data_IF_831846278709
#
_entry.id   IF_831846278709
#
_cell.length_a   1.000
_cell.length_b   1.000
_cell.length_c   1.000
_cell.angle_alpha   90.00
_cell.angle_beta   90.00
_cell.angle_gamma   90.00
#
_symmetry.space_group_name_H-M   'P 1'
#
loop_
_entity.id
_entity.type
_entity.pdbx_description
1 polymer ?
#
# COMPACT_ATOMS: atom_id res chain seq x y z
N UNK A 1 11.20 3.63 -15.79
CA UNK A 1 10.82 1.99 -16.03
C UNK A 1 10.72 1.33 -15.25
N UNK A 2 10.96 1.87 -13.38
CA UNK A 2 10.48 0.72 -12.31
C UNK A 2 8.95 1.12 -12.17
N UNK A 3 8.74 2.39 -12.58
CA UNK A 3 6.91 2.29 -12.69
C UNK A 3 6.34 1.41 -13.44
N UNK A 4 6.76 0.61 -14.32
CA UNK A 4 5.61 0.00 -15.24
C UNK A 4 5.57 -1.17 -14.42
N UNK A 5 6.49 -1.68 -13.62
CA UNK A 5 6.74 -2.96 -12.33
C UNK A 5 5.65 -2.42 -11.47
N UNK A 6 5.80 -1.71 -10.66
CA UNK A 6 5.39 -1.48 -9.79
C UNK A 6 3.21 -1.27 -9.83
N UNK A 7 3.01 -0.99 -11.33
CA UNK A 7 1.64 -1.11 -11.67
C UNK A 7 1.16 -2.52 -12.37
N UNK A 8 2.16 -3.01 -12.52
CA UNK A 8 2.40 -4.43 -13.17
C UNK A 8 1.77 -5.18 -11.90
N UNK A 9 2.79 -4.77 -10.78
CA UNK A 9 2.43 -5.90 -9.40
C UNK A 9 1.07 -5.22 -8.90
N UNK A 10 0.61 -4.29 -8.95
CA UNK A 10 -0.82 -3.48 -8.43
C UNK A 10 -1.41 -4.39 -8.79
N UNK A 11 -1.54 -4.36 -10.03
CA UNK A 11 -2.20 -5.26 -11.13
C UNK A 11 -3.03 -6.60 -10.71
N UNK A 12 -1.24 -7.23 -10.58
CA UNK A 12 -1.45 -8.42 -10.24
C UNK A 12 -1.75 -9.24 -9.41
N UNK A 13 -1.95 -8.16 -7.81
CA UNK A 13 -2.49 -8.41 -6.72
C UNK A 13 -4.05 -7.99 -6.66
N UNK A 14 -4.24 -7.72 -7.79
CA UNK A 14 -5.57 -8.00 -8.02
C UNK A 14 -5.94 -9.32 -8.76
N UNK A 15 -5.31 -9.55 -9.43
CA UNK A 15 -5.53 -11.01 -9.85
C UNK A 15 -5.27 -12.11 -9.97
N UNK A 16 -4.21 -12.56 -8.82
CA UNK A 16 -3.14 -13.86 -8.39
C UNK A 16 -3.50 -13.86 -7.04
N UNK A 17 -3.76 -15.29 -6.73
CA UNK A 17 -3.66 -16.01 -5.44
C UNK A 17 -2.56 -16.78 -5.89
N UNK A 18 -1.79 -16.74 -5.58
CA UNK A 18 -0.84 -17.72 -5.24
C UNK A 18 0.09 -17.57 -3.43
N UNK A 19 0.11 -18.20 -2.54
CA UNK A 19 0.85 -17.37 -1.22
C UNK A 19 1.88 -18.65 -1.16
N UNK A 20 3.24 -18.23 -1.25
CA UNK A 20 3.90 -18.89 -0.04
C UNK A 20 4.51 -17.97 0.64
N UNK A 21 4.19 -18.19 1.82
CA UNK A 21 4.61 -17.51 3.40
C UNK A 21 5.97 -17.76 3.27
N UNK A 22 6.11 -16.66 3.70
CA UNK A 22 7.48 -16.32 4.13
C UNK A 22 7.13 -16.24 5.89
N UNK A 23 7.89 -17.32 6.54
CA UNK A 23 7.82 -16.99 8.04
C UNK A 23 8.31 -15.95 8.46
N UNK A 24 6.96 -14.91 8.87
CA UNK A 24 7.92 -13.84 9.45
C UNK A 24 7.79 -14.21 11.18
N UNK A 25 8.44 -14.02 12.07
CA UNK A 25 8.78 -14.68 13.62
C UNK A 25 8.38 -13.48 14.36
N UNK A 26 8.51 -12.08 13.55
CA UNK A 26 8.20 -10.89 14.45
C UNK A 26 6.99 -9.58 14.05
N UNK A 27 6.65 -9.32 14.95
CA UNK A 27 5.19 -8.39 14.89
C UNK A 27 5.69 -7.33 13.86
N UNK A 28 6.68 -6.78 13.52
CA UNK A 28 6.73 -5.75 12.74
C UNK A 28 8.19 -6.16 11.64
N UNK A 29 8.38 -5.33 10.32
CA UNK A 29 9.09 -5.53 9.08
C UNK A 29 9.67 -3.74 8.94
N UNK A 30 10.38 -4.09 8.10
CA UNK A 30 11.51 -3.02 7.99
C UNK A 30 10.97 -3.25 5.92
N UNK A 31 11.69 -1.87 5.29
CA UNK A 31 11.57 -1.45 4.15
C UNK A 31 12.59 0.00 4.27
N UNK A 32 14.04 -0.63 4.34
CA UNK A 32 14.88 1.06 4.09
C UNK A 32 15.26 1.20 5.35
N UNK A 33 15.03 2.23 5.49
CA UNK A 33 15.27 3.19 6.89
C UNK A 33 14.04 3.09 8.09
N UNK A 34 12.72 2.53 6.75
CA UNK A 34 11.37 2.51 7.95
C UNK A 34 11.39 1.12 8.44
N UNK A 35 10.12 1.26 9.64
CA UNK A 35 9.89 0.52 10.25
C UNK A 35 8.23 0.62 9.97
N UNK A 36 7.55 -0.80 10.52
CA UNK A 36 6.21 -0.58 10.73
C UNK A 36 5.59 -1.71 11.17
N UNK A 37 4.19 -2.30 12.09
CA UNK A 37 3.83 -3.07 12.53
C UNK A 37 3.38 -3.85 11.49
N UNK A 38 3.41 -5.42 11.47
CA UNK A 38 2.84 -6.14 10.36
C UNK A 38 1.28 -6.19 11.75
N UNK A 39 0.00 -6.04 11.18
CA UNK A 39 -1.24 -6.41 11.55
C UNK A 39 -2.09 -8.10 12.03
N UNK A 40 -2.21 -8.03 12.98
CA UNK A 40 -2.98 -9.65 13.02
C UNK A 40 -2.97 -9.78 12.46
N UNK A 41 -2.99 -11.52 12.41
CA UNK A 41 -2.86 -12.08 11.36
C UNK A 41 -2.70 -12.25 9.81
N UNK A 42 -1.55 -10.99 9.71
CA UNK A 42 -0.69 -11.06 8.37
C UNK A 42 0.46 -11.53 8.48
N UNK A 43 0.83 -12.20 7.01
CA UNK A 43 1.82 -12.89 6.85
C UNK A 43 2.91 -12.04 5.87
N UNK A 44 4.04 -11.64 5.85
CA UNK A 44 4.66 -11.54 5.27
C UNK A 44 4.49 -12.54 3.63
N UNK A 45 4.38 -12.51 2.78
CA UNK A 45 4.58 -13.56 1.42
C UNK A 45 6.08 -13.33 0.41
N UNK A 46 5.87 -11.57 0.09
CA UNK A 46 7.31 -11.11 -0.70
C UNK A 46 7.87 -10.19 0.27
N UNK A 47 9.19 -10.16 -0.19
CA UNK A 47 9.82 -9.15 0.14
C UNK A 47 11.41 -8.43 -0.17
N UNK A 48 11.34 -7.38 -0.88
CA UNK A 48 12.51 -6.74 -1.48
C UNK A 48 13.21 -5.74 -0.95
N UNK A 49 14.13 -4.92 -1.59
CA UNK A 49 14.53 -3.38 -1.05
C UNK A 49 13.89 -2.59 -0.79
N UNK A 50 12.50 -2.78 -1.79
CA UNK A 50 11.39 -1.55 -2.33
C UNK A 50 10.49 -1.98 -1.87
N UNK A 51 10.32 -3.22 -1.70
CA UNK A 51 8.53 -3.76 -1.65
C UNK A 51 8.66 -4.63 -0.22
N UNK A 52 7.51 -4.68 0.14
CA UNK A 52 7.23 -5.94 1.32
C UNK A 52 4.94 -5.79 1.18
N UNK A 53 5.17 -7.19 1.19
CA UNK A 53 3.76 -7.98 0.28
C UNK A 53 3.64 -8.44 1.79
N UNK A 54 2.25 -8.18 2.26
CA UNK A 54 1.81 -9.30 3.54
C UNK A 54 0.28 -9.74 2.87
N UNK A 55 -0.40 -10.58 3.70
CA UNK A 55 -1.58 -11.31 2.93
C UNK A 55 -2.15 -11.66 4.23
N UNK A 56 -3.43 -11.65 4.71
CA UNK A 56 -4.38 -12.48 5.77
C UNK A 56 -4.64 -13.68 5.00
N UNK A 57 -5.26 -13.33 3.65
CA UNK A 57 -5.65 -14.39 2.89
C UNK A 57 -5.59 -13.94 1.18
N UNK A 58 -6.52 -14.69 0.10
CA UNK A 58 -5.99 -14.65 -1.34
C UNK A 58 -6.46 -12.87 -1.47
N UNK A 59 -7.74 -12.83 -0.91
CA UNK A 59 -8.67 -11.75 -1.34
C UNK A 59 -7.95 -10.24 -0.59
N UNK A 60 -6.95 -9.82 0.56
CA UNK A 60 -6.57 -8.80 1.18
C UNK A 60 -5.13 -8.83 1.36
N UNK A 61 -4.61 -8.43 0.47
CA UNK A 61 -3.57 -7.98 0.19
C UNK A 61 -3.08 -6.53 1.00
N UNK A 62 -1.78 -6.48 1.57
CA UNK A 62 -1.30 -5.10 1.83
C UNK A 62 -0.03 -4.91 1.56
N UNK A 63 0.42 -3.85 0.91
CA UNK A 63 1.64 -3.69 0.02
C UNK A 63 2.31 -2.66 0.71
N UNK A 64 3.46 -2.78 0.83
CA UNK A 64 4.16 -1.21 1.71
C UNK A 64 5.22 -1.34 0.07
N UNK A 65 5.44 -0.08 0.17
CA UNK A 65 6.30 0.42 -1.31
C UNK A 65 7.16 1.75 -0.84
N UNK A 66 8.68 1.81 -1.56
CA UNK A 66 9.29 2.73 -1.11
C UNK A 66 8.86 3.45 -2.55
N UNK A 67 8.89 4.76 -2.62
CA UNK A 67 8.89 5.33 -3.95
C UNK A 67 10.17 5.78 -3.90
N UNK A 68 10.88 6.22 -5.57
CA UNK A 68 12.28 7.05 -5.35
C UNK A 68 12.22 8.56 -4.96
N UNK A 69 11.13 9.04 -5.44
CA UNK A 69 11.15 10.43 -4.99
C UNK A 69 9.66 10.63 -5.05
N UNK A 70 9.27 11.97 -4.84
CA UNK A 70 8.13 13.01 -4.93
C UNK A 70 7.39 13.02 -6.09
N UNK A 71 8.76 12.93 -7.25
CA UNK A 71 7.77 12.93 -8.53
C UNK A 71 7.34 11.76 -8.88
N UNK A 72 7.69 10.95 -8.35
CA UNK A 72 6.93 9.49 -8.92
C UNK A 72 5.66 9.35 -8.40
N UNK A 73 5.22 10.03 -7.42
CA UNK A 73 4.08 10.03 -6.55
C UNK A 73 3.17 10.02 -7.84
N UNK A 74 3.00 11.81 -8.57
CA UNK A 74 2.59 12.07 -9.50
C UNK A 74 2.25 11.26 -10.73
N UNK A 75 3.27 10.82 -10.80
CA UNK A 75 3.69 9.92 -12.28
C UNK A 75 3.11 8.65 -11.89
N UNK A 76 2.68 8.14 -11.08
CA UNK A 76 2.23 6.98 -10.36
C UNK A 76 0.32 7.13 -10.54
N UNK A 77 -0.29 8.51 -9.61
CA UNK A 77 -1.35 8.54 -9.95
C UNK A 77 -1.34 9.05 -11.09
N UNK A 78 -1.07 9.77 -11.78
CA UNK A 78 -1.10 9.77 -13.93
C UNK A 78 -1.19 8.43 -14.37
N UNK A 79 -0.46 7.77 -14.18
CA UNK A 79 -0.34 6.27 -14.79
C UNK A 79 -1.74 5.45 -13.97
N UNK A 80 -2.46 5.16 -13.02
CA UNK A 80 -3.64 5.19 -12.54
C UNK A 80 -4.66 5.35 -13.42
N UNK A 81 -4.85 6.62 -13.28
CA UNK A 81 -5.62 7.45 -14.44
C UNK A 81 -5.92 7.17 -15.64
N UNK A 82 -4.85 7.08 -16.38
CA UNK A 82 -4.34 6.68 -17.40
C UNK A 82 -5.40 5.12 -18.28
N UNK A 83 -5.03 4.45 -16.85
CA UNK A 83 -5.57 3.13 -16.85
C UNK A 83 -6.95 3.03 -17.12
N UNK A 84 -7.76 3.87 -16.64
CA UNK A 84 -9.21 3.96 -16.61
C UNK A 84 -9.44 3.85 -15.00
N UNK A 85 -8.50 3.54 -13.75
CA UNK A 85 -8.65 3.92 -12.46
C UNK A 85 -9.75 5.19 -12.05
N UNK A 86 -10.55 5.04 -11.53
CA UNK A 86 -11.08 6.04 -11.00
C UNK A 86 -11.00 6.62 -9.50
N UNK A 87 -10.18 7.28 -9.15
CA UNK A 87 -9.35 8.05 -8.03
C UNK A 87 -10.45 9.31 -7.30
N UNK A 88 -10.27 8.44 -5.94
CA UNK A 88 -11.15 9.94 -4.97
C UNK A 88 -9.79 10.01 -3.97
N UNK A 89 -9.57 10.88 -3.83
CA UNK A 89 -8.48 11.42 -2.69
C UNK A 89 -9.06 12.23 -1.50
N UNK A 90 -8.59 11.69 -0.39
CA UNK A 90 -9.86 12.47 1.00
C UNK A 90 -8.68 13.80 1.44
N UNK A 91 -8.75 14.28 2.54
CA UNK A 91 -8.26 15.37 3.26
C UNK A 91 -7.06 14.50 4.01
N UNK A 92 -5.39 14.95 3.63
CA UNK A 92 -4.38 14.59 3.93
C UNK A 92 -4.64 14.61 5.62
N UNK A 93 -3.97 13.36 6.56
CA UNK A 93 -3.64 13.76 8.01
C UNK A 93 -2.29 13.32 8.15
N UNK A 94 -2.07 13.67 9.82
CA UNK A 94 -0.46 13.17 10.30
C UNK A 94 -0.73 11.88 10.76
N UNK A 95 0.34 11.44 10.35
CA UNK A 95 0.78 9.85 11.03
C UNK A 95 1.94 9.88 11.34
N UNK A 96 2.27 10.38 13.04
CA UNK A 96 3.89 10.22 13.25
C UNK A 96 4.84 11.37 12.90
N UNK A 97 5.70 11.18 11.98
CA UNK A 97 6.22 12.30 10.71
C UNK A 97 6.01 12.20 9.60
N UNK A 98 5.18 11.71 9.27
CA UNK A 98 4.53 11.56 8.08
C UNK A 98 3.19 12.31 7.75
N UNK A 99 3.01 13.31 6.77
CA UNK A 99 2.42 13.75 5.91
C UNK A 99 1.59 11.99 5.14
N UNK A 100 0.34 12.11 5.32
CA UNK A 100 -0.39 11.05 5.07
C UNK A 100 -1.56 11.39 3.73
N UNK A 101 -1.96 11.06 2.56
CA UNK A 101 -2.63 11.58 1.51
C UNK A 101 -3.40 10.09 1.11
N UNK A 102 -4.92 10.19 1.64
CA UNK A 102 -5.53 9.10 1.54
C UNK A 102 -5.84 8.91 -0.07
N UNK A 103 -6.10 7.75 -1.28
CA UNK A 103 -6.86 7.56 -2.33
C UNK A 103 -7.82 6.23 -2.13
N UNK A 104 -9.03 6.59 -2.05
CA UNK A 104 -9.64 5.08 -2.88
C UNK A 104 -9.61 5.15 -4.39
N UNK A 105 -9.84 3.70 -4.89
CA UNK A 105 -9.43 3.55 -6.23
C UNK A 105 -10.77 2.48 -6.58
N UNK A 106 -11.15 2.51 -7.96
CA UNK A 106 -12.18 1.68 -8.71
C UNK A 106 -11.81 1.25 -9.66
N UNK A 107 -11.43 0.26 -10.04
CA UNK A 107 -10.65 -0.26 -11.72
C UNK A 107 -11.62 -1.91 -11.71
N UNK A 108 -12.03 -1.96 -12.90
CA UNK A 108 -13.16 -2.89 -13.16
C UNK A 108 -14.31 -3.22 -11.83
N UNK A 109 -13.96 -4.63 -11.87
CA UNK A 109 -15.29 -4.85 -10.71
C UNK A 109 -14.12 -4.74 -9.55
N UNK A 110 -12.81 -4.43 -9.30
CA UNK A 110 -12.05 -3.95 -8.35
C UNK A 110 -12.08 -2.44 -7.35
N UNK A 111 -11.70 -3.03 -6.64
CA UNK A 111 -12.08 -1.67 -5.36
C UNK A 111 -10.79 -1.52 -4.10
N UNK A 112 -10.29 -0.86 -3.81
CA UNK A 112 -9.48 -0.55 -2.72
C UNK A 112 -9.01 0.58 -2.45
N UNK A 113 -7.59 0.76 -1.47
CA UNK A 113 -7.66 2.14 -1.21
C UNK A 113 -5.65 2.11 -1.23
N UNK A 114 -5.38 3.36 -1.20
CA UNK A 114 -3.69 3.55 -0.90
C UNK A 114 -3.56 4.62 -0.37
N UNK A 115 -2.47 4.84 1.12
CA UNK A 115 -1.96 6.08 1.17
C UNK A 115 -0.52 6.35 0.76
N UNK A 116 -0.54 7.78 0.49
CA UNK A 116 0.76 8.33 0.51
C UNK A 116 1.67 9.26 1.41
N UNK A 117 2.41 8.27 2.14
CA UNK A 117 2.89 8.69 3.24
C UNK A 117 4.38 9.38 2.94
N UNK A 118 4.16 10.64 3.20
CA UNK A 118 5.97 11.63 3.05
C UNK A 118 5.86 12.39 4.28
N UNK A 119 7.53 11.97 4.66
CA UNK A 119 8.02 12.65 5.80
C UNK A 119 8.90 13.27 5.45
N UNK A 120 9.17 14.04 4.24
CA UNK A 120 9.60 15.63 3.51
C UNK A 120 11.21 15.16 3.37
N UNK A 121 11.46 13.91 3.65
CA UNK A 121 12.90 13.37 3.25
C UNK A 121 13.43 13.17 1.76
N UNK A 122 11.95 13.49 1.30
CA UNK A 122 12.09 12.42 -0.80
C UNK A 122 12.11 11.44 -1.32
N UNK A 123 11.74 10.66 -0.11
CA UNK A 123 11.23 8.84 -0.63
C UNK A 123 10.28 8.54 0.30
N UNK A 124 8.58 8.68 -0.44
CA UNK A 124 7.48 8.74 0.32
C UNK A 124 7.49 6.62 0.04
N UNK A 125 6.64 6.72 1.01
CA UNK A 125 6.06 5.51 0.57
C UNK A 125 4.53 4.88 0.55
N UNK A 126 4.50 4.38 -0.31
CA UNK A 126 2.76 3.90 -0.30
C UNK A 126 2.78 2.47 0.07
N UNK A 127 1.60 2.81 0.83
CA UNK A 127 0.87 1.43 1.63
C UNK A 127 -0.72 1.26 0.74
N UNK A 128 -0.66 0.19 0.22
CA UNK A 128 -1.95 0.08 -0.72
C UNK A 128 -2.98 -1.17 -0.08
N UNK A 129 -3.82 -1.57 -0.75
CA UNK A 129 -4.80 -2.47 0.02
C UNK A 129 -5.68 -2.81 -1.22
N UNK A 130 -6.53 -3.81 -1.02
CA UNK A 130 -7.68 -4.50 -2.72
C UNK A 130 -8.39 -5.19 -1.70
N UNK A 131 -9.29 -5.60 -1.94
CA UNK A 131 -10.54 -6.41 -1.24
C UNK A 131 -11.72 -6.40 -1.84
N UNK A 132 -12.76 -7.45 -2.01
CA UNK A 132 -13.97 -7.58 -2.48
C UNK A 132 -15.15 -6.92 -1.50
N UNK A 133 -14.63 -6.82 -0.46
CA UNK A 133 -15.32 -6.57 0.68
C UNK A 133 -15.24 -5.13 1.59
N UNK A 134 -14.30 -4.05 0.71
CA UNK A 134 -14.03 -2.93 1.50
C UNK A 134 -15.44 -2.13 1.38
N UNK A 135 -15.86 -1.92 2.08
CA UNK A 135 -16.86 -1.17 2.73
C UNK A 135 -16.03 0.22 3.03
N UNK A 136 -16.08 1.15 2.38
CA UNK A 136 -15.76 2.68 2.36
C UNK A 136 -14.10 2.96 2.89
N UNK A 137 -12.98 2.39 2.82
CA UNK A 137 -11.94 2.09 3.61
C UNK A 137 -11.35 3.87 3.71
N UNK A 138 -11.84 4.04 3.71
CA UNK A 138 -11.37 5.96 4.02
C UNK A 138 -11.90 6.11 5.29
N UNK A 139 -12.91 5.56 5.60
CA UNK A 139 -13.75 5.93 7.11
C UNK A 139 -13.06 5.05 7.90
N UNK A 140 -12.73 3.83 7.94
CA UNK A 140 -12.24 2.40 9.21
C UNK A 140 -11.08 2.75 9.38
N UNK A 141 -11.18 3.30 10.69
CA UNK A 141 -10.25 3.75 11.86
C UNK A 141 -9.09 2.36 12.21
N UNK A 142 -10.47 1.22 11.80
CA UNK A 142 -9.40 0.07 12.04
C UNK A 142 -9.20 -0.78 10.75
N UNK A 143 -8.63 -0.25 9.67
CA UNK A 143 -8.02 -0.74 8.41
C UNK A 143 -6.70 -1.17 8.94
N UNK A 144 -6.31 -3.00 8.71
CA UNK A 144 -4.87 -2.91 8.86
C UNK A 144 -4.07 -2.37 7.54
N UNK A 145 -4.33 -1.67 6.62
CA UNK A 145 -3.58 -0.59 5.92
C UNK A 145 -3.16 0.10 6.62
N UNK A 146 -4.13 1.11 7.21
CA UNK A 146 -4.36 2.16 8.33
C UNK A 146 -3.34 1.83 9.65
N UNK A 147 -3.36 0.96 10.38
CA UNK A 147 -2.29 -0.11 11.39
C UNK A 147 -1.16 0.49 10.90
N UNK A 148 -0.82 0.01 9.46
CA UNK A 148 0.72 -0.17 9.05
C UNK A 148 0.79 1.79 8.99
N UNK A 149 0.16 2.02 8.14
CA UNK A 149 0.50 3.72 8.39
C UNK A 149 0.71 4.00 9.28
N UNK A 150 -0.39 4.02 10.62
CA UNK A 150 0.23 4.71 12.00
C UNK A 150 1.26 4.20 12.71
N UNK A 151 2.08 3.08 12.52
CA UNK A 151 3.03 2.45 13.21
C UNK A 151 4.10 2.47 12.55
N UNK A 152 4.21 3.55 10.86
CA UNK A 152 5.48 3.83 10.12
C UNK A 152 6.46 5.24 10.87
N UNK A 153 7.69 4.34 11.19
CA UNK A 153 8.66 5.13 11.95
C UNK A 153 9.97 5.47 11.21
#
# INVERSE_FOLDING_TARGET
MRFKYLFLGFMLLILAGSMTAIAAADDYESLGDYTFDIPDGYQVTDKTDEMVTMQVDEDHPIIVYKLDSVADVDSFISLLETTGCELVSEDAFQAGSFNVTPYGYTYLDAQGFFYICDDGKGTPILVASSGPDTEDPLTVDDNPARLVVDSLE
#
